data_IF_281532482259
#
_entry.id   IF_281532482259
#
_cell.length_a   1.000
_cell.length_b   1.000
_cell.length_c   1.000
_cell.angle_alpha   90.00
_cell.angle_beta   90.00
_cell.angle_gamma   90.00
#
_symmetry.space_group_name_H-M   'P 1'
#
loop_
_entity.id
_entity.type
_entity.pdbx_description
1 polymer ?
#
# COMPACT_ATOMS: atom_id res chain seq x y z
N UNK A 1 -11.47 -8.33 -14.21
CA UNK A 1 -9.90 -7.65 -13.89
C UNK A 1 -8.84 -8.51 -14.93
N UNK A 2 -8.29 -7.23 -15.15
CA UNK A 2 -7.09 -7.66 -16.34
C UNK A 2 -6.18 -8.44 -15.88
N UNK A 3 -4.99 -8.73 -16.27
CA UNK A 3 -3.60 -9.28 -15.88
C UNK A 3 -2.86 -8.57 -15.01
N UNK A 4 -3.35 -7.26 -15.09
CA UNK A 4 -2.08 -6.43 -14.50
C UNK A 4 -2.46 -5.65 -13.22
N UNK A 5 -4.18 -5.95 -13.18
CA UNK A 5 -4.81 -6.04 -11.92
C UNK A 5 -4.41 -7.12 -10.35
N UNK A 6 -4.79 -8.54 -11.56
CA UNK A 6 -4.38 -9.37 -10.32
C UNK A 6 -3.04 -9.31 -10.01
N UNK A 7 -2.04 -9.29 -11.02
CA UNK A 7 -0.68 -9.40 -10.77
C UNK A 7 -0.04 -8.36 -9.63
N UNK A 8 -1.18 -6.60 -9.68
CA UNK A 8 -0.78 -5.62 -8.64
C UNK A 8 -1.72 -5.90 -7.36
N UNK A 9 -2.62 -6.50 -7.57
CA UNK A 9 -3.50 -6.88 -6.48
C UNK A 9 -2.61 -8.38 -5.24
N UNK A 10 -2.42 -9.24 -5.89
CA UNK A 10 -1.46 -10.27 -5.40
C UNK A 10 -0.22 -9.08 -4.34
N UNK A 11 0.60 -8.76 -5.33
CA UNK A 11 1.86 -8.05 -4.83
C UNK A 11 1.48 -6.93 -3.96
N UNK A 12 0.60 -5.93 -3.74
CA UNK A 12 0.10 -5.33 -2.34
C UNK A 12 -0.51 -6.37 -1.56
N UNK A 13 -1.45 -6.86 -1.63
CA UNK A 13 -1.75 -7.82 -1.01
C UNK A 13 -0.98 -8.42 0.14
N UNK A 14 0.25 -8.49 -0.67
CA UNK A 14 1.57 -9.55 0.32
C UNK A 14 2.19 -8.02 0.55
N UNK A 15 2.21 -7.26 0.32
CA UNK A 15 3.31 -6.15 1.59
C UNK A 15 2.79 -5.78 2.56
N UNK A 16 0.95 -5.31 2.17
CA UNK A 16 -0.12 -5.12 3.44
C UNK A 16 -0.04 -5.86 4.23
N UNK A 17 -0.01 -7.56 4.24
CA UNK A 17 0.04 -8.06 5.79
C UNK A 17 1.93 -8.20 6.07
N UNK A 18 2.36 -7.85 5.29
CA UNK A 18 4.04 -7.80 5.72
C UNK A 18 3.93 -6.12 7.02
N UNK A 19 3.34 -5.54 6.44
CA UNK A 19 3.26 -3.79 7.25
C UNK A 19 2.26 -4.17 8.30
N UNK A 20 1.54 -5.29 8.06
CA UNK A 20 0.34 -5.31 9.01
C UNK A 20 1.06 -6.26 10.20
N UNK A 21 1.99 -7.18 9.73
CA UNK A 21 2.17 -8.22 10.98
C UNK A 21 3.17 -8.29 11.62
N UNK A 22 3.92 -6.88 11.33
CA UNK A 22 5.30 -6.37 11.96
C UNK A 22 4.35 -5.49 13.60
N UNK A 23 3.62 -6.08 13.80
CA UNK A 23 2.47 -5.04 15.04
C UNK A 23 1.93 -6.17 15.59
N UNK A 24 1.52 -7.42 15.23
CA UNK A 24 0.61 -8.61 15.78
C UNK A 24 1.05 -9.75 16.31
N UNK A 25 2.67 -10.29 15.64
CA UNK A 25 2.95 -11.57 16.46
C UNK A 25 3.42 -11.36 17.84
N UNK A 26 3.13 -10.51 18.66
CA UNK A 26 3.32 -10.54 19.98
C UNK A 26 2.56 -11.12 20.72
N UNK A 27 1.28 -11.97 20.21
CA UNK A 27 0.00 -12.10 21.34
C UNK A 27 -0.92 -13.21 20.48
N UNK A 28 0.22 -14.34 19.88
CA UNK A 28 -0.50 -15.33 19.29
C UNK A 28 -0.23 -16.37 20.12
N UNK A 29 0.28 -16.60 21.44
CA UNK A 29 0.44 -17.37 22.39
C UNK A 29 -0.88 -17.23 23.67
N UNK A 30 -1.70 -17.97 23.68
CA UNK A 30 -2.90 -17.55 24.54
C UNK A 30 -2.23 -18.36 26.24
N UNK A 31 -1.22 -19.67 26.04
CA UNK A 31 -0.62 -19.51 27.36
C UNK A 31 0.54 -18.48 27.63
N UNK A 32 0.55 -17.36 27.36
CA UNK A 32 1.70 -16.77 28.11
C UNK A 32 0.67 -15.68 28.87
N UNK A 33 0.36 -16.15 29.85
CA UNK A 33 -0.94 -15.13 30.74
C UNK A 33 -0.01 -14.18 31.42
N UNK A 34 1.23 -14.45 31.82
CA UNK A 34 1.50 -13.22 32.96
C UNK A 34 3.24 -12.57 32.83
N UNK A 35 3.71 -12.77 31.36
CA UNK A 35 5.10 -12.37 31.09
C UNK A 35 4.75 -10.82 30.50
N UNK A 36 5.36 -9.45 30.39
CA UNK A 36 5.73 -8.43 29.69
C UNK A 36 4.34 -7.40 29.71
N UNK A 37 4.72 -6.73 30.81
CA UNK A 37 5.09 -4.88 30.42
C UNK A 37 5.34 -4.17 29.78
N UNK A 38 6.54 -4.81 29.28
CA UNK A 38 7.44 -4.93 28.20
C UNK A 38 7.24 -4.79 26.59
N UNK A 39 6.08 -5.49 26.54
CA UNK A 39 5.84 -5.56 24.64
C UNK A 39 4.87 -4.43 24.52
N UNK A 40 5.26 -3.53 24.80
CA UNK A 40 4.67 -2.92 24.39
C UNK A 40 4.74 -2.46 22.25
N UNK A 41 4.34 -3.04 21.58
CA UNK A 41 4.44 -2.91 20.19
C UNK A 41 4.82 -1.54 19.96
N UNK A 42 6.09 -1.28 19.31
CA UNK A 42 6.61 0.16 18.52
C UNK A 42 6.06 0.23 17.95
N UNK A 43 5.09 1.82 18.00
CA UNK A 43 4.33 2.61 17.18
C UNK A 43 4.91 2.70 16.05
N UNK A 44 3.59 2.02 14.75
CA UNK A 44 3.97 2.05 13.86
C UNK A 44 4.54 3.64 13.09
N UNK A 45 5.96 3.01 12.55
CA UNK A 45 6.26 4.60 11.54
C UNK A 45 5.49 5.67 10.74
N UNK A 46 5.68 6.45 10.96
CA UNK A 46 4.55 7.12 9.81
C UNK A 46 4.97 6.84 8.16
N UNK A 47 6.14 6.67 7.77
CA UNK A 47 6.13 5.81 6.97
C UNK A 47 5.43 4.67 6.34
N UNK A 48 5.42 3.79 7.88
CA UNK A 48 4.75 2.52 7.24
C UNK A 48 3.31 3.20 7.09
N UNK A 49 2.72 3.66 7.85
CA UNK A 49 0.88 4.18 8.17
C UNK A 49 0.81 4.83 6.43
N UNK A 50 1.55 5.68 6.02
CA UNK A 50 1.55 6.05 4.63
C UNK A 50 1.87 5.20 3.64
N UNK A 51 2.43 3.82 3.45
CA UNK A 51 3.06 2.72 2.40
C UNK A 51 1.53 2.13 2.90
N UNK A 52 0.93 1.87 4.03
CA UNK A 52 -0.02 1.19 3.84
C UNK A 52 -1.33 2.21 3.66
N UNK A 53 -1.44 2.99 3.89
CA UNK A 53 -2.70 3.79 3.02
C UNK A 53 -2.53 3.87 1.15
N UNK A 54 -1.05 3.96 0.75
CA UNK A 54 -1.25 3.94 -0.11
C UNK A 54 -1.50 2.52 -0.94
N UNK A 55 -1.36 1.60 -0.70
CA UNK A 55 -1.47 0.09 -0.76
C UNK A 55 -3.26 -0.18 -1.13
N UNK A 56 -3.82 0.62 0.23
CA UNK A 56 -5.15 0.42 0.21
C UNK A 56 -5.94 1.66 -0.50
N UNK A 57 -5.57 2.71 -1.04
CA UNK A 57 -6.00 3.33 -2.13
C UNK A 57 -5.79 2.20 -3.28
N UNK A 58 -4.76 1.96 -3.99
CA UNK A 58 -4.17 0.99 -4.80
C UNK A 58 -5.96 -0.23 -4.88
N UNK A 59 -5.68 -0.78 -3.74
CA UNK A 59 -6.22 -1.81 -3.98
C UNK A 59 -8.24 -1.91 -4.07
N UNK A 60 -8.31 -0.50 -3.51
CA UNK A 60 -9.36 0.28 -3.76
C UNK A 60 -9.87 0.47 -5.47
N UNK A 61 -8.83 1.22 -6.09
CA UNK A 61 -9.00 1.86 -7.46
C UNK A 61 -9.23 0.70 -7.94
N UNK A 62 -8.50 -1.04 -7.64
CA UNK A 62 -8.33 -2.47 -8.31
C UNK A 62 -9.90 -2.75 -8.40
N UNK A 63 -10.32 -2.29 -7.19
CA UNK A 63 -12.04 -2.87 -6.45
C UNK A 63 -12.70 -2.40 -7.51
N UNK A 64 -12.76 -1.03 -7.79
CA UNK A 64 -13.44 0.08 -8.57
C UNK A 64 -13.55 0.01 -9.93
N UNK A 65 -12.01 -0.52 -10.59
CA UNK A 65 -12.22 -0.70 -11.73
C UNK A 65 -11.05 0.41 -12.75
N UNK A 66 -10.66 1.75 -11.54
CA UNK A 66 -10.06 2.72 -11.93
C UNK A 66 -8.70 2.52 -12.01
N UNK A 67 -8.40 1.38 -11.81
CA UNK A 67 -6.66 0.78 -11.37
C UNK A 67 -5.87 1.26 -12.97
N UNK A 68 -4.77 1.93 -12.49
CA UNK A 68 -4.32 2.10 -13.77
C UNK A 68 -4.43 3.56 -14.73
N UNK A 69 -5.03 4.18 -13.91
CA UNK A 69 -5.59 5.52 -14.31
C UNK A 69 -4.53 6.65 -13.44
N UNK A 70 -4.09 8.09 -14.18
CA UNK A 70 -3.52 8.91 -13.56
C UNK A 70 -4.62 9.77 -12.92
N UNK A 71 -4.71 10.14 -11.29
CA UNK A 71 -5.76 10.48 -10.62
C UNK A 71 -5.72 12.36 -10.72
N UNK A 72 -4.83 12.72 -11.64
CA UNK A 72 -4.35 13.84 -11.79
C UNK A 72 -5.14 14.54 -13.22
N UNK A 73 -4.92 13.22 -14.79
CA UNK A 73 -4.84 13.77 -16.07
C UNK A 73 -6.09 12.56 -16.31
N UNK A 74 -6.38 11.65 -15.36
CA UNK A 74 -7.06 10.14 -16.07
C UNK A 74 -6.32 9.59 -17.25
N UNK A 75 -5.42 9.81 -17.50
CA UNK A 75 -4.76 8.94 -18.64
C UNK A 75 -3.94 7.79 -18.18
N UNK A 76 -3.58 6.99 -18.76
CA UNK A 76 -3.13 5.77 -18.44
C UNK A 76 -1.59 5.89 -17.38
N UNK A 77 -1.79 4.78 -16.65
CA UNK A 77 -0.70 4.84 -16.08
C UNK A 77 0.24 3.39 -17.08
N UNK A 78 1.94 4.09 -17.49
CA UNK A 78 2.72 2.97 -18.09
C UNK A 78 1.95 1.46 -17.34
N UNK A 79 2.42 0.93 -18.08
CA UNK A 79 2.58 -0.69 -17.58
C UNK A 79 3.73 -1.02 -17.39
N UNK A 80 4.76 -0.49 -17.50
CA UNK A 80 6.15 -0.88 -16.64
C UNK A 80 6.56 -0.28 -15.49
N UNK A 81 5.71 1.16 -14.84
CA UNK A 81 5.56 1.93 -14.24
C UNK A 81 4.68 0.71 -12.93
N UNK A 82 3.26 0.61 -13.27
CA UNK A 82 2.69 -0.59 -12.35
C UNK A 82 3.32 -1.82 -11.85
N UNK A 83 4.11 -2.34 -12.73
CA UNK A 83 5.46 -3.66 -12.16
C UNK A 83 5.72 -2.56 -11.44
N UNK A 84 6.66 -1.74 -11.66
CA UNK A 84 7.43 -1.36 -10.51
C UNK A 84 6.84 -0.82 -9.66
N UNK A 85 6.18 0.03 -9.59
CA UNK A 85 5.44 0.72 -8.16
C UNK A 85 3.63 0.29 -8.27
N UNK A 86 3.28 -0.77 -8.08
CA UNK A 86 1.89 -0.81 -8.32
C UNK A 86 1.03 -0.17 -7.57
N UNK A 87 1.62 0.63 -6.32
CA UNK A 87 0.48 1.73 -5.76
C UNK A 87 0.41 3.52 -6.39
N UNK A 88 1.26 3.09 -7.77
CA UNK A 88 1.41 4.57 -8.87
C UNK A 88 -0.23 5.19 -8.59
N UNK A 89 -0.31 6.39 -8.18
CA UNK A 89 -0.94 7.34 -8.29
C UNK A 89 -1.34 8.42 -9.56
N UNK A 90 -0.15 8.78 -9.88
CA UNK A 90 0.45 9.33 -11.24
C UNK A 90 0.76 8.86 -12.47
N UNK A 91 1.02 9.46 -13.73
CA UNK A 91 1.58 9.56 -14.57
C UNK A 91 3.02 9.95 -14.65
N UNK A 92 4.24 9.42 -15.02
CA UNK A 92 5.26 9.98 -15.28
C UNK A 92 5.28 11.64 -15.19
N UNK A 93 4.45 12.50 -16.37
CA UNK A 93 3.65 13.54 -16.48
C UNK A 93 3.88 14.21 -15.03
N UNK A 94 2.85 13.50 -14.49
CA UNK A 94 1.90 14.46 -13.24
C UNK A 94 2.99 14.13 -12.41
N UNK A 95 3.51 13.15 -11.95
CA UNK A 95 4.64 12.86 -10.96
C UNK A 95 5.19 13.73 -10.69
N UNK A 96 6.08 14.52 -11.51
CA UNK A 96 7.08 15.71 -11.06
C UNK A 96 6.50 16.85 -10.74
N UNK A 97 4.78 17.03 -10.66
CA UNK A 97 4.21 18.28 -10.22
C UNK A 97 3.87 17.70 -8.80
N UNK A 98 4.77 17.04 -8.11
CA UNK A 98 4.47 17.24 -6.20
C UNK A 98 5.14 18.60 -6.17
N UNK A 99 4.18 18.99 -5.39
CA UNK A 99 4.38 20.68 -4.66
C UNK A 99 4.90 21.94 -5.91
N UNK A 100 4.04 21.81 -6.99
CA UNK A 100 3.58 23.44 -7.16
C UNK A 100 2.58 24.19 -7.31
N UNK A 101 2.01 23.95 -5.92
CA UNK A 101 0.82 24.87 -5.07
C UNK A 101 1.48 25.74 -4.22
N UNK A 102 1.59 26.93 -4.43
CA UNK A 102 1.89 28.34 -3.26
C UNK A 102 1.19 29.37 -4.09
#
# INVERSE_FOLDING_TARGET
MSRIEAEAREVLLRRRRALSHGTAQAAADPAAHWADYEAMPEPVSELARRELADIDDALLRIQEGCYGCCLNCGGPLGLQRLRAIPEARYCLACSGHAHLVD
#
